data_IF_818794509045
#
_entry.id   IF_818794509045
#
_cell.length_a   1.000
_cell.length_b   1.000
_cell.length_c   1.000
_cell.angle_alpha   90.00
_cell.angle_beta   90.00
_cell.angle_gamma   90.00
#
_symmetry.space_group_name_H-M   'P 1'
#
loop_
_entity.id
_entity.type
_entity.pdbx_description
1 polymer ?
#
# COMPACT_ATOMS: atom_id res chain seq x y z
N UNK A 1 14.37 15.29 3.48
CA UNK A 1 14.29 15.40 1.79
C UNK A 1 14.92 17.06 1.36
N UNK A 2 14.78 18.04 1.65
CA UNK A 2 15.23 19.68 1.26
C UNK A 2 16.78 19.18 1.06
N UNK A 3 17.65 19.14 1.66
CA UNK A 3 18.93 18.91 2.03
C UNK A 3 19.64 18.48 0.92
N UNK A 4 18.74 17.23 0.42
CA UNK A 4 19.40 16.20 -0.49
C UNK A 4 18.98 16.58 -1.82
N UNK A 5 17.98 17.21 -1.99
CA UNK A 5 17.25 18.07 -2.98
C UNK A 5 18.31 19.11 -3.36
N UNK A 6 19.26 19.89 -2.77
CA UNK A 6 19.75 21.02 -2.78
C UNK A 6 21.17 20.39 -3.25
N UNK A 7 21.66 19.42 -2.79
CA UNK A 7 22.68 18.61 -2.96
C UNK A 7 22.28 18.43 -4.28
N UNK A 8 21.63 17.78 -4.87
CA UNK A 8 21.18 16.97 -6.60
C UNK A 8 21.78 18.55 -7.21
N UNK A 9 21.01 19.50 -7.12
CA UNK A 9 20.67 20.69 -7.73
C UNK A 9 22.20 21.37 -7.89
N UNK A 10 23.03 21.62 -7.02
CA UNK A 10 24.37 21.98 -6.56
C UNK A 10 25.87 20.79 -7.48
N UNK A 11 25.19 19.28 -7.27
CA UNK A 11 25.57 18.31 -8.52
C UNK A 11 25.59 18.57 -9.76
N UNK A 12 24.19 18.79 -10.41
CA UNK A 12 24.26 19.20 -11.36
C UNK A 12 24.51 20.59 -12.30
N UNK A 13 24.71 21.64 -11.53
CA UNK A 13 25.24 22.81 -11.54
C UNK A 13 27.15 22.74 -11.93
N UNK A 14 27.72 21.71 -11.00
CA UNK A 14 29.17 21.92 -11.26
C UNK A 14 29.04 20.52 -12.40
N UNK A 15 28.55 20.07 -13.03
CA UNK A 15 28.52 19.19 -13.98
C UNK A 15 27.95 19.84 -15.39
N UNK A 16 27.15 20.99 -15.04
CA UNK A 16 26.43 22.07 -16.20
C UNK A 16 27.75 22.99 -16.54
N UNK A 17 28.56 23.66 -15.11
CA UNK A 17 29.45 24.47 -15.44
C UNK A 17 30.41 24.62 -15.39
N UNK A 18 31.38 23.13 -14.65
CA UNK A 18 32.76 22.68 -14.84
C UNK A 18 32.92 22.12 -16.10
N UNK A 19 33.64 21.84 -16.72
CA UNK A 19 34.43 21.28 -17.76
C UNK A 19 35.79 20.82 -17.24
N UNK A 20 35.78 19.88 -17.33
CA UNK A 20 36.60 19.22 -16.73
C UNK A 20 38.08 18.67 -17.62
N UNK A 21 37.37 18.70 -18.99
CA UNK A 21 37.96 18.29 -19.81
C UNK A 21 38.89 19.09 -20.67
N UNK A 22 38.57 19.99 -20.77
CA UNK A 22 38.77 21.49 -20.67
C UNK A 22 39.70 22.17 -19.83
N UNK A 23 39.68 22.01 -18.65
CA UNK A 23 39.97 22.38 -17.39
C UNK A 23 39.39 23.92 -16.60
N UNK A 24 38.26 23.98 -17.48
CA UNK A 24 37.23 25.39 -17.05
C UNK A 24 36.71 25.02 -16.11
N UNK A 25 37.25 25.41 -14.73
CA UNK A 25 36.45 24.96 -13.47
C UNK A 25 35.46 26.46 -12.79
N UNK A 26 34.51 26.78 -13.35
CA UNK A 26 33.41 27.39 -12.69
C UNK A 26 32.82 28.18 -11.42
N UNK A 27 32.90 26.79 -11.08
CA UNK A 27 32.58 26.76 -9.35
C UNK A 27 33.36 25.83 -8.73
N UNK A 28 34.22 26.51 -7.92
CA UNK A 28 35.84 26.66 -7.31
C UNK A 28 35.17 25.75 -5.87
N UNK A 29 34.01 25.88 -5.22
CA UNK A 29 33.91 26.02 -4.06
C UNK A 29 32.81 24.79 -3.68
N UNK A 30 32.79 23.67 -2.95
CA UNK A 30 31.94 22.64 -2.32
C UNK A 30 31.33 22.99 -1.06
N UNK A 31 30.19 23.06 -0.54
CA UNK A 31 30.19 23.35 0.80
C UNK A 31 29.42 22.36 1.27
N UNK A 32 29.24 21.18 0.51
CA UNK A 32 28.67 19.75 0.62
C UNK A 32 30.13 19.08 1.69
N UNK A 33 30.72 19.08 1.24
CA UNK A 33 31.70 18.48 2.10
C UNK A 33 32.05 18.44 3.54
N UNK A 34 31.44 19.74 4.44
CA UNK A 34 31.63 20.18 5.30
C UNK A 34 29.64 19.58 6.47
N UNK A 35 28.85 19.65 5.13
CA UNK A 35 27.65 19.60 5.16
C UNK A 35 27.23 18.08 6.08
N UNK A 36 26.89 17.03 6.92
CA UNK A 36 26.66 16.26 7.37
C UNK A 36 25.10 16.41 7.25
N UNK A 37 24.05 15.68 6.17
CA UNK A 37 23.08 15.81 6.40
C UNK A 37 22.42 14.31 7.60
N UNK A 38 21.07 15.02 8.03
CA UNK A 38 20.93 14.34 9.05
C UNK A 38 20.15 13.15 8.54
N UNK A 39 20.57 11.55 8.95
CA UNK A 39 19.57 10.65 8.19
C UNK A 39 18.01 11.32 8.48
N UNK A 40 17.08 10.95 7.79
CA UNK A 40 16.05 10.61 8.29
C UNK A 40 15.45 9.90 9.71
N UNK A 41 14.60 9.80 10.41
CA UNK A 41 14.55 8.75 11.05
C UNK A 41 14.09 7.66 11.00
N UNK A 42 14.37 6.56 11.60
CA UNK A 42 13.67 5.27 11.09
C UNK A 42 11.99 4.82 11.34
N UNK A 43 11.20 4.91 10.26
CA UNK A 43 10.36 4.41 10.85
C UNK A 43 9.53 3.33 11.32
N UNK A 44 8.74 3.77 12.75
CA UNK A 44 8.65 2.75 13.29
C UNK A 44 7.95 1.93 12.42
N UNK A 45 8.27 0.19 12.94
CA UNK A 45 7.65 -1.19 12.74
C UNK A 45 6.31 -0.96 12.63
N UNK A 46 5.72 -1.49 11.66
CA UNK A 46 3.83 -1.15 11.79
C UNK A 46 3.15 -2.25 11.70
N UNK A 47 4.00 -3.57 11.63
CA UNK A 47 4.31 -4.87 11.18
C UNK A 47 3.79 -5.31 12.62
N UNK A 48 2.47 -5.97 12.70
CA UNK A 48 2.01 -6.52 13.85
C UNK A 48 2.04 -8.25 13.88
N UNK A 49 2.19 -8.98 15.02
CA UNK A 49 2.24 -10.63 14.35
C UNK A 49 1.13 -11.13 14.26
N UNK A 50 1.15 -12.20 14.12
CA UNK A 50 -0.16 -12.83 13.34
C UNK A 50 -1.35 -13.29 14.62
N UNK A 51 -0.87 -13.53 15.55
CA UNK A 51 -1.59 -13.39 17.17
C UNK A 51 -2.53 -11.89 17.00
N UNK A 52 -1.58 -11.26 16.61
CA UNK A 52 -3.11 -9.32 16.53
C UNK A 52 -3.33 -9.63 16.00
N UNK A 53 -2.82 -9.86 14.59
CA UNK A 53 -3.79 -9.84 13.33
C UNK A 53 -5.13 -10.93 13.35
N UNK A 54 -5.08 -11.85 14.18
CA UNK A 54 -5.83 -12.50 14.20
C UNK A 54 -7.06 -12.32 15.25
N UNK A 55 -6.48 -11.08 16.39
CA UNK A 55 -7.33 -10.99 17.35
C UNK A 55 -8.24 -10.29 16.97
N UNK A 56 -7.47 -8.76 15.97
CA UNK A 56 -8.31 -8.31 15.19
C UNK A 56 -9.06 -8.81 14.72
N UNK A 57 -9.29 -9.67 13.44
CA UNK A 57 -10.09 -10.23 12.55
C UNK A 57 -10.76 -10.98 13.63
N UNK A 58 -10.98 -11.71 14.75
CA UNK A 58 -12.33 -12.23 15.28
C UNK A 58 -12.91 -11.29 16.68
N UNK A 59 -12.56 -9.50 16.60
CA UNK A 59 -12.76 -8.78 17.31
C UNK A 59 -14.49 -8.88 17.02
N UNK A 60 -15.32 -8.31 18.18
CA UNK A 60 -16.61 -8.17 18.16
C UNK A 60 -16.34 -6.57 17.58
N UNK A 61 -17.53 -6.62 16.15
CA UNK A 61 -17.81 -5.45 15.65
C UNK A 61 -18.53 -4.64 16.57
N UNK A 62 -18.01 -2.86 17.02
CA UNK A 62 -18.67 -2.09 17.82
C UNK A 62 -20.45 -1.80 17.68
N UNK A 63 -20.66 -1.79 18.22
CA UNK A 63 -22.45 -1.35 17.82
C UNK A 63 -22.07 -0.29 16.67
N UNK A 64 -23.39 -0.07 16.21
CA UNK A 64 -23.43 0.41 15.11
C UNK A 64 -24.69 1.15 14.82
N UNK A 65 -25.37 2.26 14.75
CA UNK A 65 -27.00 2.25 13.94
C UNK A 65 -26.85 2.71 12.61
N UNK A 66 -25.67 2.67 11.84
CA UNK A 66 -25.60 2.33 10.88
C UNK A 66 -25.91 1.44 9.93
N UNK A 67 -26.27 1.31 8.76
CA UNK A 67 -26.83 0.20 7.75
C UNK A 67 -25.43 -0.06 7.53
N UNK A 68 -24.58 0.66 7.14
CA UNK A 68 -22.95 0.13 6.66
C UNK A 68 -22.00 0.80 7.43
N UNK A 69 -21.57 0.11 8.25
CA UNK A 69 -20.66 0.69 9.59
C UNK A 69 -19.27 0.58 9.11
N UNK A 70 -18.72 1.55 9.84
CA UNK A 70 -17.25 2.09 9.26
C UNK A 70 -16.46 0.62 9.79
N UNK A 71 -16.75 0.45 11.22
CA UNK A 71 -15.77 -0.40 11.32
C UNK A 71 -15.63 -2.07 10.39
N UNK A 72 -16.79 -2.27 10.12
CA UNK A 72 -17.40 -3.58 9.47
C UNK A 72 -16.31 -3.59 8.27
N UNK A 73 -16.37 -2.25 7.07
CA UNK A 73 -15.67 -1.99 6.22
C UNK A 73 -14.29 -2.02 6.44
N UNK A 74 -13.86 -1.53 7.68
CA UNK A 74 -12.51 -1.19 8.12
C UNK A 74 -11.72 -2.68 7.92
N UNK A 75 -12.62 -3.54 8.80
CA UNK A 75 -12.12 -5.25 9.15
C UNK A 75 -11.78 -5.62 7.33
N UNK A 76 -13.48 -5.87 6.63
CA UNK A 76 -13.45 -6.61 5.51
C UNK A 76 -12.22 -6.09 4.53
N UNK A 77 -12.01 -4.68 4.02
CA UNK A 77 -10.78 -4.05 3.42
C UNK A 77 -9.65 -4.37 4.14
N UNK A 78 -9.27 -4.11 5.34
CA UNK A 78 -7.95 -5.10 5.94
C UNK A 78 -7.71 -6.30 5.41
N UNK A 79 -8.78 -7.57 5.89
CA UNK A 79 -8.84 -8.72 5.18
C UNK A 79 -8.43 -8.72 3.76
N UNK A 80 -9.20 -7.81 3.15
CA UNK A 80 -8.66 -7.90 1.62
C UNK A 80 -7.64 -7.72 1.46
N UNK A 81 -6.47 -6.46 1.65
CA UNK A 81 -5.21 -6.49 2.24
C UNK A 81 -4.10 -7.05 2.22
N UNK A 82 -4.77 -8.08 3.28
CA UNK A 82 -3.91 -9.27 4.01
C UNK A 82 -4.18 -10.14 2.72
N UNK A 83 -5.00 -10.10 2.53
CA UNK A 83 -4.95 -11.72 1.70
C UNK A 83 -4.80 -11.50 0.21
N UNK A 84 -4.87 -10.01 -0.05
CA UNK A 84 -4.49 -10.24 -1.69
C UNK A 84 -2.98 -9.19 -1.58
N UNK A 85 -2.09 -9.98 -1.41
CA UNK A 85 -0.38 -9.88 -0.98
C UNK A 85 -0.12 -8.26 -0.69
N UNK A 86 -0.93 -7.71 0.60
CA UNK A 86 -0.73 -6.50 0.79
C UNK A 86 -1.10 -5.41 0.01
N UNK A 87 -2.56 -5.78 -1.10
CA UNK A 87 -2.49 -4.30 -2.22
C UNK A 87 -3.10 -3.67 -1.77
N UNK A 88 -2.63 -2.13 -2.06
CA UNK A 88 -3.07 -1.04 -1.53
C UNK A 88 -4.75 -0.32 -1.82
N UNK A 89 -4.96 -0.07 -0.89
CA UNK A 89 -6.53 0.83 -0.82
C UNK A 89 -6.88 2.04 -1.95
N UNK A 90 -5.64 2.70 -2.91
CA UNK A 90 -5.68 2.77 -3.85
C UNK A 90 -6.19 1.78 -5.57
N UNK A 91 -5.66 1.00 -5.25
CA UNK A 91 -5.49 -0.35 -6.04
C UNK A 91 -6.84 -0.90 -6.20
N UNK A 92 -7.59 -1.65 -4.64
CA UNK A 92 -8.71 -1.65 -4.58
C UNK A 92 -9.97 -0.82 -4.61
N UNK A 93 -9.69 -0.03 -4.66
CA UNK A 93 -10.74 1.01 -4.68
C UNK A 93 -10.99 1.33 -6.57
N UNK A 94 -9.83 1.01 -7.27
CA UNK A 94 -9.70 1.78 -8.57
C UNK A 94 -10.02 0.24 -9.69
N UNK A 95 -10.28 -0.69 -8.80
CA UNK A 95 -10.53 -1.75 -9.48
C UNK A 95 -12.06 -1.84 -10.22
N UNK A 96 -11.83 -2.31 -11.19
CA UNK A 96 -13.23 -2.55 -12.48
C UNK A 96 -13.57 -4.11 -12.58
N UNK A 97 -14.67 -3.45 -13.13
CA UNK A 97 -15.18 -5.49 -13.42
C UNK A 97 -14.73 -6.01 -14.51
N UNK A 98 -13.82 -5.72 -15.56
CA UNK A 98 -13.29 -5.91 -16.21
C UNK A 98 -11.64 -6.86 -15.83
N UNK A 99 -11.47 -6.22 -14.31
CA UNK A 99 -10.18 -6.56 -13.76
C UNK A 99 -10.32 -7.80 -13.05
N UNK A 100 -11.57 -8.38 -12.87
CA UNK A 100 -12.10 -9.54 -12.06
C UNK A 100 -12.45 -10.57 -13.25
N UNK A 101 -12.00 -11.66 -13.34
CA UNK A 101 -12.26 -12.79 -13.89
C UNK A 101 -11.80 -14.26 -13.55
N UNK A 102 -13.29 -15.23 -13.43
CA UNK A 102 -12.61 -16.59 -12.56
C UNK A 102 -12.11 -16.42 -11.88
N UNK A 103 -12.17 -15.64 -10.95
CA UNK A 103 -11.67 -15.86 -9.03
C UNK A 103 -10.51 -15.12 -9.57
N UNK A 104 -9.48 -14.36 -10.90
CA UNK A 104 -8.37 -13.79 -10.60
C UNK A 104 -8.54 -12.38 -10.69
N UNK A 105 -7.75 -11.38 -10.05
CA UNK A 105 -7.57 -10.29 -10.32
C UNK A 105 -6.62 -9.72 -10.69
N UNK A 106 -6.47 -8.91 -12.11
CA UNK A 106 -5.51 -8.58 -13.37
C UNK A 106 -5.81 -6.84 -13.25
N UNK A 107 -4.60 -6.79 -12.65
CA UNK A 107 -4.91 -5.00 -12.57
C UNK A 107 -3.26 -3.97 -12.59
N UNK A 108 -3.17 -2.77 -13.07
CA UNK A 108 -2.29 -2.38 -13.06
C UNK A 108 -2.19 -1.39 -11.96
N UNK A 109 -1.21 -1.30 -11.37
CA UNK A 109 -0.52 -0.47 -10.26
C UNK A 109 -0.53 0.91 -10.19
N UNK A 110 -1.60 1.60 -9.19
CA UNK A 110 -1.70 3.09 -9.62
C UNK A 110 -0.64 4.10 -9.40
N UNK A 111 0.34 3.59 -7.97
CA UNK A 111 1.62 4.12 -7.94
C UNK A 111 2.45 4.08 -9.09
N UNK A 112 2.93 3.34 -9.23
CA UNK A 112 3.57 2.78 -10.43
C UNK A 112 3.79 2.77 -11.96
N UNK A 113 2.40 2.65 -12.69
CA UNK A 113 2.26 2.19 -13.44
C UNK A 113 2.36 3.55 -14.70
N UNK A 114 2.77 4.58 -14.64
CA UNK A 114 3.25 5.29 -15.37
C UNK A 114 5.07 5.89 -15.61
N UNK A 115 5.49 5.14 -14.73
CA UNK A 115 7.12 4.62 -14.36
C UNK A 115 7.42 3.84 -14.89
N UNK A 116 6.67 2.53 -15.06
CA UNK A 116 7.48 1.27 -15.80
C UNK A 116 7.51 1.35 -17.25
N UNK A 117 7.80 0.38 -17.79
CA UNK A 117 7.79 -0.21 -19.12
C UNK A 117 6.20 -1.26 -19.48
N UNK A 118 5.88 -1.78 -18.30
CA UNK A 118 4.81 -2.66 -18.14
C UNK A 118 3.96 -2.68 -17.10
N UNK A 119 3.52 -1.11 -17.34
CA UNK A 119 2.40 -0.42 -16.65
C UNK A 119 2.41 -0.86 -15.24
N UNK A 120 3.11 -1.71 -14.00
CA UNK A 120 3.24 -2.17 -13.01
C UNK A 120 2.16 -3.28 -13.22
N UNK A 121 2.04 -4.05 -14.51
CA UNK A 121 0.89 -5.09 -14.31
C UNK A 121 1.01 -6.15 -13.49
N UNK A 122 -0.26 -6.88 -12.71
CA UNK A 122 0.20 -7.60 -11.82
C UNK A 122 -1.24 -8.50 -11.72
N UNK A 123 -1.31 -9.74 -11.87
CA UNK A 123 -2.16 -10.86 -11.59
C UNK A 123 -2.20 -12.05 -10.66
N UNK A 124 -3.43 -11.84 -9.53
CA UNK A 124 -3.36 -12.60 -8.39
C UNK A 124 -4.78 -13.82 -8.56
N UNK A 125 -4.66 -14.65 -7.77
CA UNK A 125 -5.98 -15.55 -7.66
C UNK A 125 -6.72 -14.48 -6.13
N UNK A 126 -7.89 -14.74 -6.56
CA UNK A 126 -8.44 -14.49 -4.80
C UNK A 126 -8.45 -15.82 -4.33
N UNK A 127 -8.31 -15.88 -2.75
CA UNK A 127 -8.61 -16.21 -1.93
C UNK A 127 -10.22 -16.74 -1.50
N UNK A 128 -10.72 -18.04 -1.35
CA UNK A 128 -11.95 -18.05 -1.24
C UNK A 128 -12.74 -17.98 0.35
N UNK A 129 -11.12 -17.69 0.67
CA UNK A 129 -11.88 -16.31 1.92
C UNK A 129 -12.31 -15.26 1.94
N UNK A 130 -11.90 -14.29 0.73
CA UNK A 130 -12.56 -13.00 0.27
C UNK A 130 -13.90 -13.36 -0.23
N UNK A 131 -13.91 -14.88 -0.70
CA UNK A 131 -15.65 -14.54 -1.70
C UNK A 131 -16.69 -13.55 -1.15
N UNK A 132 -16.98 -13.89 0.73
CA UNK A 132 -18.28 -13.38 0.81
C UNK A 132 -18.01 -11.84 0.89
N UNK A 133 -16.81 -11.60 1.17
CA UNK A 133 -16.30 -9.94 1.30
C UNK A 133 -16.70 -9.36 -0.19
N UNK A 134 -15.99 -9.85 -1.44
CA UNK A 134 -16.41 -9.62 -2.59
C UNK A 134 -17.73 -9.72 -3.10
N UNK A 135 -18.97 -10.60 -2.32
CA UNK A 135 -20.70 -10.51 -2.87
C UNK A 135 -20.90 -9.57 -2.08
N UNK A 136 -20.18 -9.13 -0.85
CA UNK A 136 -21.08 -7.92 -0.28
C UNK A 136 -20.61 -6.76 -0.97
N UNK A 137 -19.72 -6.49 -1.64
CA UNK A 137 -19.30 -5.39 -1.40
C UNK A 137 -18.71 -5.01 -3.41
N UNK A 138 -19.61 -6.19 -3.86
CA UNK A 138 -19.52 -5.95 -5.86
C UNK A 138 -20.32 -4.84 -5.90
N UNK A 139 -20.21 -4.22 -7.32
CA UNK A 139 -21.05 -2.98 -7.62
C UNK A 139 -21.89 -3.59 -8.42
N UNK A 140 -23.36 -3.45 -8.57
CA UNK A 140 -24.37 -4.22 -8.82
C UNK A 140 -24.61 -3.10 -10.01
N UNK A 141 -24.07 -1.95 -10.05
CA UNK A 141 -25.21 -0.93 -11.01
C UNK A 141 -24.15 -1.07 -12.78
N UNK A 142 -24.24 -0.06 -13.37
CA UNK A 142 -23.78 0.00 -14.90
C UNK A 142 -22.16 0.60 -14.93
N UNK A 143 -21.38 0.93 -13.69
CA UNK A 143 -20.48 1.70 -13.18
C UNK A 143 -19.43 0.84 -13.60
N UNK A 144 -18.18 1.20 -13.75
CA UNK A 144 -16.79 0.24 -14.55
C UNK A 144 -16.22 -0.46 -13.01
N UNK A 145 -16.45 0.12 -12.06
CA UNK A 145 -15.53 -0.37 -10.96
C UNK A 145 -15.85 -1.51 -10.20
N UNK A 146 -14.97 -2.05 -9.80
CA UNK A 146 -15.55 -3.70 -9.12
C UNK A 146 -16.32 -3.66 -7.70
N UNK A 147 -15.95 -2.71 -6.79
CA UNK A 147 -16.63 -2.50 -5.73
C UNK A 147 -17.58 -1.19 -5.56
N UNK A 148 -18.16 -1.60 -5.10
CA UNK A 148 -19.14 0.19 -4.70
C UNK A 148 -19.04 0.87 -3.95
N UNK A 149 -17.71 0.98 -3.52
CA UNK A 149 -17.14 1.87 -2.34
C UNK A 149 -17.81 3.47 -3.36
N UNK A 150 -16.90 3.75 -4.41
CA UNK A 150 -17.30 4.79 -4.87
C UNK A 150 -18.73 5.60 -5.17
N UNK A 151 -19.86 4.63 -4.56
CA UNK A 151 -21.44 5.08 -4.71
C UNK A 151 -21.48 5.93 -2.79
N UNK A 152 -20.17 5.95 -2.17
CA UNK A 152 -20.33 6.05 -0.53
C UNK A 152 -19.52 7.41 -0.57
N UNK A 153 -17.90 6.92 -1.15
CA UNK A 153 -16.68 7.61 -1.14
C UNK A 153 -16.43 8.19 -2.38
N UNK A 154 -16.43 9.40 -2.64
CA UNK A 154 -15.85 10.42 -4.24
C UNK A 154 -14.66 9.99 -4.80
N UNK A 155 -13.68 9.43 -3.50
CA UNK A 155 -12.15 9.30 -3.88
C UNK A 155 -11.63 8.24 -3.22
N UNK A 156 -10.46 7.97 -3.82
CA UNK A 156 -9.53 6.80 -3.46
C UNK A 156 -8.97 7.49 -2.14
N UNK A 157 -8.68 8.52 -1.67
CA UNK A 157 -8.44 9.19 -0.21
C UNK A 157 -9.69 8.93 0.61
N UNK A 158 -10.70 9.67 0.68
CA UNK A 158 -11.62 9.37 1.39
C UNK A 158 -12.24 8.10 1.53
N UNK A 159 -12.25 7.37 0.59
CA UNK A 159 -12.16 5.43 0.80
C UNK A 159 -11.07 5.31 1.57
N UNK A 160 -9.69 5.63 1.87
CA UNK A 160 -8.70 4.93 2.44
C UNK A 160 -9.01 5.59 4.36
N UNK A 161 -9.21 6.98 3.91
CA UNK A 161 -9.45 8.05 5.35
C UNK A 161 -10.14 6.72 6.36
N UNK A 162 -11.76 6.35 5.19
CA UNK A 162 -12.75 6.00 5.86
C UNK A 162 -12.20 4.76 6.84
N UNK A 163 -12.01 4.29 5.90
CA UNK A 163 -11.22 2.32 6.03
C UNK A 163 -10.16 2.61 7.44
N UNK A 164 -9.32 3.63 7.97
CA UNK A 164 -8.37 3.99 8.63
C UNK A 164 -9.52 3.81 10.07
N UNK A 165 -10.75 5.03 9.66
CA UNK A 165 -11.32 5.69 10.96
C UNK A 165 -11.71 4.35 11.09
N UNK A 166 -12.36 3.43 10.11
CA UNK A 166 -13.01 2.13 10.86
C UNK A 166 -12.14 1.01 11.57
N UNK A 167 -11.04 0.78 11.08
CA UNK A 167 -10.32 0.28 11.88
C UNK A 167 -9.36 0.80 13.23
N UNK A 168 -9.47 1.77 13.04
CA UNK A 168 -9.19 2.46 15.01
C UNK A 168 -10.85 2.27 15.51
N UNK A 169 -11.75 2.50 15.16
CA UNK A 169 -12.88 2.03 15.96
C UNK A 169 -13.01 0.26 16.29
N UNK A 170 -12.44 -0.38 15.75
CA UNK A 170 -12.41 -1.80 15.91
C UNK A 170 -11.22 -2.00 17.50
N UNK A 171 -10.12 -1.16 16.84
CA UNK A 171 -9.12 -1.20 17.75
C UNK A 171 -9.47 -0.61 19.03
N UNK A 172 -9.98 0.58 19.34
CA UNK A 172 -10.29 1.24 20.46
C UNK A 172 -11.41 0.34 21.19
N UNK A 173 -12.76 0.45 20.73
CA UNK A 173 -14.06 0.17 20.77
C UNK A 173 -13.82 -1.62 21.15
N UNK A 174 -13.11 -2.27 20.92
CA UNK A 174 -13.63 -3.96 20.60
C UNK A 174 -12.26 -4.37 21.50
N UNK A 175 -11.14 -3.98 20.91
CA UNK A 175 -9.46 -4.28 21.85
C UNK A 175 -9.16 -3.54 22.81
N UNK A 176 -9.54 -2.39 23.00
CA UNK A 176 -8.71 -1.59 24.19
C UNK A 176 -8.09 -0.99 23.66
N UNK A 177 -7.69 -0.83 22.66
CA UNK A 177 -6.26 -0.09 22.27
C UNK A 177 -6.43 1.35 22.15
N UNK A 178 -5.25 2.21 23.14
CA UNK A 178 -4.93 3.27 22.87
C UNK A 178 -4.93 3.93 21.93
N UNK A 179 -5.47 5.22 21.43
CA UNK A 179 -5.29 5.86 20.31
C UNK A 179 -4.10 6.22 19.67
N UNK A 180 -3.17 6.24 20.38
CA UNK A 180 -1.52 6.01 19.58
C UNK A 180 -0.94 4.92 19.33
N UNK A 181 -1.76 3.75 19.63
CA UNK A 181 -1.37 2.65 19.58
C UNK A 181 -2.37 1.54 18.62
N UNK A 182 -3.26 2.24 17.86
CA UNK A 182 -4.41 1.67 16.70
C UNK A 182 -3.90 1.13 15.48
N UNK A 183 -4.04 0.56 15.16
CA UNK A 183 -4.00 -0.45 13.36
C UNK A 183 -4.26 1.07 12.61
N UNK A 184 -3.59 0.59 11.51
CA UNK A 184 -4.25 1.22 10.17
C UNK A 184 -3.91 0.12 9.02
N UNK A 185 -4.48 0.52 7.67
CA UNK A 185 -4.36 -0.50 6.62
C UNK A 185 -2.96 -0.88 6.48
N UNK A 186 -1.82 -0.11 6.45
CA UNK A 186 -0.68 -0.07 6.72
C UNK A 186 0.01 -1.21 7.58
N UNK A 187 -0.76 -1.11 8.41
CA UNK A 187 -0.30 -1.91 9.48
C UNK A 187 -0.43 -3.47 9.03
N UNK A 188 -1.82 -3.76 7.89
CA UNK A 188 -1.89 -5.15 7.70
C UNK A 188 -1.26 -5.03 6.55
N UNK A 189 -0.89 -4.23 5.75
CA UNK A 189 0.33 -4.18 4.37
C UNK A 189 1.33 -4.94 4.48
N UNK A 190 2.30 -4.41 5.67
CA UNK A 190 3.31 -4.68 6.01
C UNK A 190 3.59 -6.17 6.98
N UNK A 191 2.37 -6.28 7.96
CA UNK A 191 1.88 -7.70 8.07
C UNK A 191 2.11 -8.63 7.28
N UNK A 192 1.23 -8.79 6.37
CA UNK A 192 1.20 -9.27 5.04
C UNK A 192 2.92 -9.89 4.46
N UNK A 193 3.54 -8.49 4.46
CA UNK A 193 4.93 -8.85 4.08
C UNK A 193 6.23 -9.56 5.44
N UNK A 194 5.94 -9.17 6.01
CA UNK A 194 6.32 -9.82 7.22
C UNK A 194 6.06 -11.39 7.47
N UNK A 195 5.01 -11.43 7.48
CA UNK A 195 4.12 -12.97 7.75
C UNK A 195 4.74 -13.90 6.24
N UNK A 196 4.63 -13.32 5.18
CA UNK A 196 5.42 -14.23 4.16
C UNK A 196 6.98 -14.11 4.04
N UNK A 197 7.53 -13.65 4.54
CA UNK A 197 9.16 -13.74 4.78
C UNK A 197 9.47 -14.77 6.47
N UNK A 198 9.08 -14.43 7.39
CA UNK A 198 8.97 -15.34 8.47
C UNK A 198 8.03 -16.42 8.81
N UNK A 199 7.50 -16.79 8.29
CA UNK A 199 6.54 -18.08 8.41
C UNK A 199 6.40 -18.96 7.04
N UNK A 200 6.51 -18.35 6.08
CA UNK A 200 6.28 -18.58 4.38
C UNK A 200 7.82 -18.97 3.47
N UNK A 201 9.06 -18.40 4.52
CA UNK A 201 10.25 -18.92 3.78
C UNK A 201 10.26 -17.72 2.66
N UNK A 202 9.33 -16.59 2.59
CA UNK A 202 9.52 -15.95 1.23
C UNK A 202 10.69 -14.94 1.42
N UNK A 203 11.54 -14.90 0.01
CA UNK A 203 12.62 -14.28 0.01
C UNK A 203 12.30 -12.19 -0.31
N UNK A 204 12.80 -11.27 0.29
CA UNK A 204 12.47 -9.91 -0.46
C UNK A 204 12.22 -9.76 -1.75
N UNK A 205 12.80 -10.59 -2.52
CA UNK A 205 12.26 -10.72 -3.84
C UNK A 205 11.05 -10.99 -4.32
N UNK A 206 10.77 -11.99 -3.42
CA UNK A 206 9.23 -12.41 -3.88
C UNK A 206 8.05 -12.17 -3.20
N UNK A 207 8.43 -11.29 -1.83
CA UNK A 207 7.57 -10.00 -1.36
C UNK A 207 7.73 -8.71 -2.15
N UNK A 208 8.49 -8.54 -2.92
CA UNK A 208 8.98 -7.51 -3.80
C UNK A 208 8.16 -7.34 -4.37
N UNK A 209 8.28 -8.60 -5.54
CA UNK A 209 7.20 -9.11 -6.46
C UNK A 209 5.82 -9.10 -6.53
N UNK A 210 5.06 -9.95 -4.99
CA UNK A 210 4.05 -9.95 -4.92
C UNK A 210 3.33 -8.44 -4.43
N UNK A 211 4.24 -7.58 -4.25
CA UNK A 211 3.71 -6.33 -3.99
C UNK A 211 3.51 -5.70 -5.20
N UNK A 212 4.30 -6.11 -5.87
CA UNK A 212 4.83 -5.10 -7.42
C UNK A 212 5.77 -3.93 -7.18
N UNK A 213 6.68 -4.07 -6.26
CA UNK A 213 7.33 -3.10 -5.90
C UNK A 213 8.84 -3.08 -6.70
N UNK A 214 9.55 -4.63 -7.29
CA UNK A 214 10.57 -4.69 -7.95
C UNK A 214 9.68 -5.22 -9.49
N UNK A 215 10.72 -4.68 -10.56
CA UNK A 215 10.59 -4.90 -12.13
C UNK A 215 11.21 -6.27 -12.56
N UNK A 216 10.40 -7.00 -12.53
CA UNK A 216 10.82 -8.29 -13.05
C UNK A 216 10.05 -8.81 -14.56
N UNK A 217 11.01 -9.36 -15.29
CA UNK A 217 10.03 -9.76 -16.42
C UNK A 217 9.36 -10.84 -16.49
N UNK A 218 8.32 -10.95 -16.08
CA UNK A 218 7.43 -12.41 -16.28
C UNK A 218 6.21 -12.07 -16.11
N UNK A 219 5.31 -12.20 -16.80
CA UNK A 219 3.83 -12.46 -16.47
C UNK A 219 3.56 -14.13 -15.50
N UNK A 220 3.68 -13.71 -14.37
CA UNK A 220 3.36 -14.47 -13.39
C UNK A 220 2.12 -14.10 -12.60
N UNK A 221 0.95 -15.14 -12.07
CA UNK A 221 -0.06 -14.75 -11.60
C UNK A 221 0.45 -15.42 -10.23
N UNK A 222 0.42 -14.39 -8.96
CA UNK A 222 0.38 -15.11 -7.52
C UNK A 222 -0.51 -15.86 -7.23
N UNK A 223 0.17 -16.75 -6.93
CA UNK A 223 -1.11 -18.54 -6.35
C UNK A 223 -1.59 -17.89 -5.69
#
# INVERSE_FOLDING_TARGET
MYPVCIRQIFKQALIDFNDYDSGVIRITTNPWVKIKIPKADVPEKKAITMEKAREFFSAPLPESDRKKPLAEMGRDVAMMVMCLAGMNTVDIYLLKKEDYKDGIIAYERAKTKNARNDNAYIEMRVPGILLPIFDKYIDKTSSPYLFDFHQRMSTSDSFNANVNVGIRQICEKSLGLAHGKTYCVYTFRHTWATVAQNECGATLSDVGFAMNHSDKNGLHVLM
#
